data_IF_951427622618
#
_entry.id   IF_951427622618
#
_cell.length_a   1.000
_cell.length_b   1.000
_cell.length_c   1.000
_cell.angle_alpha   90.00
_cell.angle_beta   90.00
_cell.angle_gamma   90.00
#
_symmetry.space_group_name_H-M   'P 1'
#
loop_
_entity.id
_entity.type
_entity.pdbx_description
1 polymer ?
#
# COMPACT_ATOMS: atom_id res chain seq x y z
N UNK A 1 -30.73 -13.10 -0.10
CA UNK A 1 -29.96 -12.31 0.87
C UNK A 1 -28.92 -12.58 0.73
N UNK A 2 -28.18 -11.43 1.91
CA UNK A 2 -26.83 -11.55 1.45
C UNK A 2 -25.87 -10.28 0.91
N UNK A 3 -25.81 -9.10 1.06
CA UNK A 3 -25.26 -8.00 0.52
C UNK A 3 -23.40 -8.56 1.69
N UNK A 4 -22.67 -8.61 0.72
CA UNK A 4 -21.42 -8.85 1.42
C UNK A 4 -21.10 -7.35 1.73
N UNK A 5 -20.32 -7.43 2.81
CA UNK A 5 -20.15 -5.93 3.87
C UNK A 5 -18.75 -5.42 3.24
N UNK A 6 -18.95 -4.67 2.62
CA UNK A 6 -17.88 -4.00 2.05
C UNK A 6 -17.25 -3.30 3.03
N UNK A 7 -16.45 -3.59 3.99
CA UNK A 7 -15.99 -2.58 5.07
C UNK A 7 -15.06 -1.29 4.71
N UNK A 8 -15.25 -0.68 4.36
CA UNK A 8 -14.71 1.16 4.13
C UNK A 8 -13.94 0.60 4.96
N UNK A 9 -12.53 0.37 5.04
CA UNK A 9 -11.41 0.76 5.68
C UNK A 9 -11.38 2.44 6.06
N UNK A 10 -12.14 3.03 7.35
CA UNK A 10 -11.84 4.37 7.08
C UNK A 10 -10.77 4.65 6.90
N UNK A 11 -10.40 5.81 5.92
CA UNK A 11 -9.02 6.33 6.34
C UNK A 11 -8.46 6.86 7.34
N UNK A 12 -7.79 6.50 7.94
CA UNK A 12 -6.99 7.20 9.84
C UNK A 12 -7.16 8.60 9.03
N UNK A 13 -7.21 9.58 9.99
CA UNK A 13 -6.69 10.83 9.55
C UNK A 13 -5.56 11.06 9.11
N UNK A 14 -5.20 12.03 8.03
CA UNK A 14 -4.26 11.91 7.46
C UNK A 14 -2.74 12.22 8.60
N UNK A 15 -1.84 12.07 8.69
CA UNK A 15 -0.86 12.46 9.51
C UNK A 15 -0.75 14.03 9.41
N UNK A 16 -0.62 15.06 9.85
CA UNK A 16 -0.37 16.53 9.30
C UNK A 16 0.83 17.62 10.60
N UNK A 17 1.70 17.72 9.26
CA UNK A 17 2.53 18.37 10.57
C UNK A 17 2.84 19.94 10.40
N UNK A 18 2.68 21.06 11.55
CA UNK A 18 2.08 22.12 11.49
C UNK A 18 3.64 23.04 11.81
N UNK A 19 4.10 23.85 11.54
CA UNK A 19 5.21 24.52 11.56
C UNK A 19 5.12 25.81 11.44
N UNK A 20 6.03 26.75 12.21
CA UNK A 20 5.67 28.27 11.86
C UNK A 20 7.22 28.93 12.07
N UNK A 21 7.44 29.16 10.88
CA UNK A 21 9.13 30.08 10.66
C UNK A 21 9.03 31.10 10.46
N UNK A 22 9.91 31.81 11.21
CA UNK A 22 10.45 33.73 11.42
C UNK A 22 10.90 33.55 9.57
N UNK A 23 11.02 34.36 8.63
CA UNK A 23 11.28 34.77 7.44
C UNK A 23 11.67 36.21 7.70
N UNK A 24 13.25 35.96 7.93
CA UNK A 24 13.80 37.69 7.74
C UNK A 24 14.46 38.09 6.37
N UNK A 25 13.71 39.06 5.99
CA UNK A 25 14.28 39.53 4.71
C UNK A 25 15.47 41.23 5.00
N UNK A 26 16.77 41.02 4.30
CA UNK A 26 18.06 41.73 4.99
C UNK A 26 17.01 43.05 4.64
N UNK A 27 17.48 43.87 5.90
CA UNK A 27 17.12 44.98 5.78
C UNK A 27 15.72 44.86 5.79
N UNK A 28 14.80 44.20 5.97
CA UNK A 28 13.41 44.58 5.51
C UNK A 28 12.69 44.18 6.61
N UNK A 29 11.00 43.98 6.58
CA UNK A 29 9.94 43.45 7.38
C UNK A 29 10.41 41.41 8.09
N UNK A 30 10.46 41.14 9.29
CA UNK A 30 10.32 39.99 9.40
C UNK A 30 8.77 39.42 9.33
N UNK A 31 8.99 37.82 8.50
CA UNK A 31 7.50 37.82 8.32
C UNK A 31 7.44 36.33 9.49
N UNK A 32 6.40 36.12 10.47
CA UNK A 32 5.78 34.94 10.30
C UNK A 32 4.90 33.85 9.38
N UNK A 33 5.48 32.98 9.10
CA UNK A 33 5.38 31.71 7.92
C UNK A 33 4.71 30.63 8.54
N UNK A 34 3.35 29.96 8.58
CA UNK A 34 2.97 29.06 8.50
C UNK A 34 3.20 27.57 7.57
N UNK A 35 3.53 26.85 8.18
CA UNK A 35 3.68 26.03 6.84
C UNK A 35 3.01 24.06 7.49
N UNK A 36 2.39 23.94 6.25
CA UNK A 36 1.55 23.07 7.03
C UNK A 36 1.79 21.59 5.65
N UNK A 37 2.57 20.78 6.37
CA UNK A 37 2.78 19.62 5.21
C UNK A 37 1.87 18.50 5.65
N UNK A 38 1.21 18.02 4.71
CA UNK A 38 0.25 16.45 4.52
C UNK A 38 1.66 15.54 4.93
N UNK A 39 2.03 14.88 6.00
CA UNK A 39 2.33 13.38 5.89
C UNK A 39 1.29 12.24 5.25
N UNK A 40 1.70 12.16 4.10
CA UNK A 40 0.76 11.31 3.46
C UNK A 40 1.50 9.28 3.51
N UNK A 41 0.37 9.07 4.65
CA UNK A 41 1.11 7.56 5.15
C UNK A 41 0.98 6.37 3.62
N UNK A 42 1.86 5.47 3.44
CA UNK A 42 2.19 4.47 2.21
C UNK A 42 0.76 3.22 1.92
N UNK A 43 -0.69 4.27 1.38
CA UNK A 43 -1.36 3.46 1.20
C UNK A 43 -1.19 2.62 -0.40
N UNK A 44 -0.71 1.55 -0.16
CA UNK A 44 -0.46 0.14 -1.17
C UNK A 44 -1.52 -1.23 -0.66
N UNK A 45 -2.43 -1.26 -1.97
CA UNK A 45 -3.56 -2.48 -1.50
C UNK A 45 -3.31 -3.13 -2.85
N UNK A 46 -4.07 -4.72 -2.53
CA UNK A 46 -3.62 -5.70 -3.55
C UNK A 46 -5.42 -5.87 -4.12
N UNK A 47 -5.59 -6.56 -4.88
CA UNK A 47 -6.86 -7.00 -4.64
C UNK A 47 -7.02 -8.20 -4.20
N UNK A 48 -5.83 -9.23 -4.44
CA UNK A 48 -6.55 -10.14 -2.85
C UNK A 48 -5.12 -10.54 -2.52
N UNK A 49 -5.06 -10.93 -1.30
CA UNK A 49 -3.55 -11.72 -0.67
C UNK A 49 -3.12 -12.86 -0.79
N UNK A 50 -4.26 -13.48 -1.16
CA UNK A 50 -4.50 -15.29 -1.77
C UNK A 50 -4.81 -15.53 -2.75
N UNK A 51 -3.74 -16.51 -3.16
CA UNK A 51 -3.89 -16.81 -4.32
C UNK A 51 -4.60 -18.38 -4.06
N UNK A 52 -5.41 -18.83 -4.69
CA UNK A 52 -6.40 -20.42 -4.15
C UNK A 52 -6.35 -20.96 -5.51
N UNK A 53 -5.40 -21.73 -6.65
CA UNK A 53 -5.46 -22.38 -7.81
C UNK A 53 -6.46 -23.57 -7.53
N UNK A 54 -7.05 -23.85 -8.61
CA UNK A 54 -7.76 -25.20 -8.42
C UNK A 54 -7.50 -26.25 -8.77
N UNK A 55 -7.64 -27.73 -8.90
CA UNK A 55 -7.19 -28.77 -9.40
C UNK A 55 -6.12 -28.48 -10.90
N UNK A 56 -5.56 -28.89 -11.41
CA UNK A 56 -5.02 -28.38 -12.81
C UNK A 56 -4.64 -30.26 -12.88
N UNK A 57 -4.78 -30.44 -14.37
CA UNK A 57 -4.55 -31.62 -15.08
C UNK A 57 -2.81 -31.49 -15.38
N UNK A 58 -2.28 -32.46 -15.51
CA UNK A 58 -0.78 -32.73 -15.92
C UNK A 58 -0.75 -31.85 -17.41
N UNK A 59 -0.16 -30.84 -17.76
CA UNK A 59 0.75 -30.32 -19.04
C UNK A 59 -1.15 -28.75 -19.21
N UNK A 60 -1.71 -28.73 -18.23
CA UNK A 60 -2.31 -27.21 -17.95
C UNK A 60 -1.65 -26.56 -17.28
N UNK A 61 -2.55 -25.15 -17.70
CA UNK A 61 -1.50 -23.86 -16.69
C UNK A 61 -2.98 -23.05 -16.30
N UNK A 62 -3.05 -23.02 -15.28
CA UNK A 62 -3.58 -21.60 -14.89
C UNK A 62 -3.35 -20.40 -14.07
N UNK A 63 -3.80 -19.45 -15.02
CA UNK A 63 -3.32 -17.99 -14.57
C UNK A 63 -4.16 -17.03 -13.91
N UNK A 64 -3.73 -16.60 -12.70
CA UNK A 64 -4.49 -15.62 -11.92
C UNK A 64 -3.88 -14.09 -12.10
N UNK A 65 -4.97 -13.22 -11.99
CA UNK A 65 -4.56 -11.86 -12.30
C UNK A 65 -4.51 -11.15 -10.64
N UNK A 66 -3.77 -10.85 -10.40
CA UNK A 66 -3.27 -9.92 -9.04
C UNK A 66 -3.20 -8.38 -9.18
N UNK A 67 -4.61 -7.20 -9.25
CA UNK A 67 -3.93 -6.11 -9.40
C UNK A 67 -3.35 -5.21 -7.71
N UNK A 68 -2.62 -4.61 -8.15
CA UNK A 68 -1.80 -3.79 -7.29
C UNK A 68 -2.16 -1.84 -7.42
N UNK A 69 -3.42 -1.43 -6.26
CA UNK A 69 -3.71 -0.33 -6.68
C UNK A 69 -2.41 0.71 -5.58
N UNK A 70 -2.29 1.88 -6.67
CA UNK A 70 -1.31 3.13 -5.87
C UNK A 70 -2.72 4.35 -5.74
N UNK A 71 -2.84 4.32 -4.03
CA UNK A 71 -3.68 5.33 -3.70
C UNK A 71 -3.34 6.59 -3.60
N UNK A 72 -2.24 6.78 -3.92
CA UNK A 72 -1.18 8.11 -3.85
C UNK A 72 -1.46 9.01 -4.75
N UNK A 73 -1.77 10.41 -4.76
CA UNK A 73 -1.84 11.36 -5.59
C UNK A 73 -0.42 11.25 -6.42
N UNK A 74 0.63 10.76 -6.04
CA UNK A 74 1.89 10.44 -6.80
C UNK A 74 2.49 9.39 -7.31
N UNK A 75 2.70 9.25 -8.75
CA UNK A 75 3.31 8.20 -9.24
C UNK A 75 4.02 7.51 -8.40
N UNK A 76 4.02 6.18 -8.61
CA UNK A 76 5.07 5.16 -7.86
C UNK A 76 5.95 4.09 -8.91
N UNK A 77 7.02 3.60 -7.77
CA UNK A 77 7.64 2.97 -8.92
C UNK A 77 7.67 1.50 -8.28
N UNK A 78 7.66 0.56 -9.16
CA UNK A 78 7.14 -1.10 -8.61
C UNK A 78 8.20 -1.78 -8.92
N UNK A 79 8.60 -3.26 -7.84
CA UNK A 79 9.30 -3.92 -8.18
C UNK A 79 8.82 -5.31 -7.52
N UNK A 80 8.55 -6.40 -7.62
CA UNK A 80 8.03 -7.61 -7.15
C UNK A 80 9.57 -8.39 -7.61
N UNK A 81 9.77 -9.13 -6.27
CA UNK A 81 10.80 -9.77 -5.50
C UNK A 81 10.28 -11.04 -5.03
N UNK A 82 10.59 -12.31 -5.47
CA UNK A 82 10.13 -13.68 -5.06
C UNK A 82 11.04 -13.83 -3.91
N UNK A 83 10.33 -13.87 -2.53
CA UNK A 83 11.06 -14.23 -1.70
C UNK A 83 10.77 -16.07 -1.59
N UNK A 84 12.25 -16.61 -1.22
CA UNK A 84 11.68 -18.05 -1.38
C UNK A 84 10.99 -18.97 -0.78
N UNK A 85 9.91 -19.51 -1.70
CA UNK A 85 9.32 -20.47 -1.16
C UNK A 85 9.58 -21.12 0.11
N UNK A 86 8.73 -20.66 1.51
CA UNK A 86 8.89 -21.40 2.86
C UNK A 86 8.46 -22.54 3.07
N UNK A 87 8.95 -23.79 1.80
CA UNK A 87 7.84 -25.44 1.73
C UNK A 87 7.75 -25.37 3.20
N UNK A 88 6.94 -25.63 3.86
CA UNK A 88 6.46 -26.73 4.88
C UNK A 88 6.99 -28.22 4.08
N UNK A 89 7.55 -28.77 4.55
CA UNK A 89 8.01 -30.30 4.43
C UNK A 89 6.64 -30.83 5.51
N UNK A 90 5.84 -31.18 4.68
CA UNK A 90 4.95 -32.46 5.30
C UNK A 90 5.84 -33.93 5.23
N UNK A 91 6.59 -34.33 5.80
CA UNK A 91 6.91 -35.78 6.24
C UNK A 91 5.49 -36.62 6.24
N UNK A 92 5.51 -37.14 4.95
CA UNK A 92 4.64 -38.92 5.05
C UNK A 92 5.78 -39.62 5.63
N UNK A 93 5.05 -40.43 6.95
CA UNK A 93 5.95 -41.35 7.51
C UNK A 93 4.90 -42.54 6.68
N UNK A 94 5.59 -43.35 5.95
CA UNK A 94 4.95 -44.59 5.46
C UNK A 94 6.05 -45.94 5.98
#
# INVERSE_FOLDING_TARGET
GRAAGWAQQQMSPTPSAEFSVLLQVEKGLTYNIHLHATVLELSLNLSKDTLQFSEILVGQCQIETVRLYNWFQVPCKWSITAVKPVMKVKHRQH
#
